data_IF_366757808467
#
_entry.id   IF_366757808467
#
_cell.length_a   1.000
_cell.length_b   1.000
_cell.length_c   1.000
_cell.angle_alpha   90.00
_cell.angle_beta   90.00
_cell.angle_gamma   90.00
#
_symmetry.space_group_name_H-M   'P 1'
#
loop_
_entity.id
_entity.type
_entity.pdbx_description
1 polymer ?
#
# COMPACT_ATOMS: atom_id res chain seq x y z
N UNK A 1 28.45 4.25 -5.85
CA UNK A 1 27.17 5.61 -5.48
C UNK A 1 27.43 5.83 -4.12
N UNK A 2 27.14 6.83 -3.96
CA UNK A 2 26.89 7.14 -2.04
C UNK A 2 25.42 6.40 -2.23
N UNK A 3 24.55 6.77 -2.97
CA UNK A 3 23.32 5.95 -2.64
C UNK A 3 23.64 4.39 -2.23
N UNK A 4 24.21 4.09 -3.13
CA UNK A 4 24.15 2.10 -2.62
C UNK A 4 24.93 1.74 -1.29
N UNK A 5 25.57 2.44 -0.77
CA UNK A 5 26.25 2.47 0.42
C UNK A 5 25.34 3.11 1.72
N UNK A 6 24.19 3.89 1.32
CA UNK A 6 23.52 4.52 2.86
C UNK A 6 22.54 3.18 3.01
N UNK A 7 22.33 2.77 3.86
CA UNK A 7 21.33 2.19 4.57
C UNK A 7 20.01 2.89 5.11
N UNK A 8 19.04 3.24 4.66
CA UNK A 8 18.03 3.90 4.75
C UNK A 8 17.54 3.25 6.32
N UNK A 9 16.73 3.60 7.57
CA UNK A 9 16.02 3.10 8.12
C UNK A 9 14.63 2.83 7.34
N UNK A 10 14.50 2.94 6.46
CA UNK A 10 12.98 2.48 5.92
C UNK A 10 13.29 1.51 4.89
N UNK A 11 14.62 0.77 4.78
CA UNK A 11 14.98 -0.09 3.86
C UNK A 11 15.64 -0.95 5.12
N UNK A 12 15.77 -0.71 6.71
CA UNK A 12 16.11 -1.91 7.53
C UNK A 12 15.17 -3.53 7.63
N UNK A 13 15.84 -4.31 7.25
CA UNK A 13 14.53 -5.79 7.31
C UNK A 13 15.40 -6.34 8.82
N UNK A 14 14.22 -6.39 9.46
CA UNK A 14 14.07 -6.92 10.63
C UNK A 14 13.61 -7.99 11.00
N UNK A 15 13.98 -8.43 12.15
CA UNK A 15 12.66 -10.03 12.47
C UNK A 15 11.09 -9.41 12.34
N UNK A 16 10.44 -10.50 11.46
CA UNK A 16 8.91 -10.14 11.70
C UNK A 16 8.35 -10.53 12.68
N UNK A 17 8.12 -9.08 13.45
CA UNK A 17 6.99 -9.62 14.73
C UNK A 17 5.35 -9.46 14.21
N UNK A 18 5.36 -7.79 13.44
CA UNK A 18 4.16 -7.42 13.41
C UNK A 18 3.98 -6.60 11.63
N UNK A 19 2.94 -6.89 11.26
CA UNK A 19 2.80 -6.85 9.79
C UNK A 19 1.45 -5.65 9.60
N UNK A 20 1.76 -5.05 8.81
CA UNK A 20 0.45 -3.81 8.13
C UNK A 20 0.10 -3.78 6.59
N UNK A 21 -0.67 -4.24 6.16
CA UNK A 21 -1.52 -4.68 5.39
C UNK A 21 -2.63 -3.34 4.61
N UNK A 22 -1.86 -2.86 3.99
CA UNK A 22 -2.97 -1.94 3.21
C UNK A 22 -3.82 -2.42 2.12
N UNK A 23 -5.19 -2.46 2.06
CA UNK A 23 -5.88 -2.92 0.99
C UNK A 23 -6.92 -1.97 0.35
N UNK A 24 -6.63 -1.26 -1.04
CA UNK A 24 -7.12 -0.35 -1.28
C UNK A 24 -8.32 -0.78 -2.57
N UNK A 25 -9.41 -0.34 -1.86
CA UNK A 25 -10.67 -0.96 -2.65
C UNK A 25 -11.60 0.71 -2.84
N UNK A 26 -12.53 0.40 -4.00
CA UNK A 26 -13.15 1.19 -4.35
C UNK A 26 -14.72 0.92 -3.80
N UNK A 27 -15.12 2.15 -3.37
CA UNK A 27 -16.47 1.90 -2.77
C UNK A 27 -17.65 2.32 -3.94
N UNK A 28 -17.35 2.38 -4.75
CA UNK A 28 -18.61 2.53 -6.51
C UNK A 28 -18.35 1.93 -7.24
N UNK A 29 -19.91 1.85 -7.90
CA UNK A 29 -19.70 1.41 -9.03
C UNK A 29 -19.01 0.07 -9.62
N UNK A 30 -18.67 -0.01 -10.77
CA UNK A 30 -18.22 -1.31 -11.67
C UNK A 30 -17.32 -1.95 -10.93
N UNK A 31 -16.47 -0.49 -10.35
CA UNK A 31 -14.76 -1.77 -9.14
C UNK A 31 -15.34 -2.77 -8.43
N UNK A 32 -17.00 -2.40 -7.64
CA UNK A 32 -17.59 -3.60 -6.64
C UNK A 32 -17.19 -4.77 -6.61
N UNK A 33 -16.90 -5.23 -7.89
CA UNK A 33 -16.85 -6.69 -8.43
C UNK A 33 -15.47 -7.49 -7.77
N UNK A 34 -14.84 -5.93 -7.69
CA UNK A 34 -13.15 -6.55 -7.56
C UNK A 34 -12.76 -6.84 -5.77
N UNK A 35 -13.78 -6.56 -5.23
CA UNK A 35 -13.70 -6.32 -3.24
C UNK A 35 -13.84 -7.62 -3.25
N UNK A 36 -14.33 -8.76 -3.90
CA UNK A 36 -14.22 -9.84 -3.50
C UNK A 36 -12.70 -10.51 -3.77
N UNK A 37 -12.37 -10.12 -4.68
CA UNK A 37 -11.43 -10.69 -5.41
C UNK A 37 -9.83 -9.82 -4.70
N UNK A 38 -10.26 -8.85 -3.75
CA UNK A 38 -9.16 -7.89 -3.00
C UNK A 38 -9.02 -8.99 -1.28
N UNK A 39 -10.43 -8.91 -1.30
CA UNK A 39 -10.38 -10.05 0.03
C UNK A 39 -10.04 -11.22 -0.19
N UNK A 40 -10.06 -11.90 -0.95
CA UNK A 40 -9.69 -12.99 -1.02
C UNK A 40 -7.92 -13.00 -0.88
N UNK A 41 -7.32 -12.53 -1.85
CA UNK A 41 -5.91 -11.70 -2.18
C UNK A 41 -5.67 -11.71 -0.01
N UNK A 42 -6.22 -10.81 0.42
CA UNK A 42 -5.58 -10.86 2.19
C UNK A 42 -6.15 -11.81 2.56
N UNK A 43 -7.04 -12.95 2.54
CA UNK A 43 -7.41 -13.80 3.48
C UNK A 43 -5.99 -14.84 3.03
N UNK A 44 -5.86 -14.68 1.42
CA UNK A 44 -4.25 -15.79 1.61
C UNK A 44 -3.18 -15.35 1.81
N UNK A 45 -3.11 -13.98 1.86
CA UNK A 45 -1.89 -13.02 2.96
C UNK A 45 -1.64 -13.45 3.92
N UNK A 46 -2.90 -13.39 4.85
CA UNK A 46 -3.07 -13.50 6.36
C UNK A 46 -2.82 -15.46 6.70
N UNK A 47 -2.87 -15.72 5.62
CA UNK A 47 -2.93 -17.35 5.66
C UNK A 47 -1.00 -17.42 5.97
N UNK A 48 -0.43 -16.82 4.97
CA UNK A 48 0.59 -16.96 4.93
C UNK A 48 1.50 -16.47 6.02
N UNK A 49 0.98 -15.27 6.84
CA UNK A 49 1.36 -14.89 8.06
C UNK A 49 0.95 -15.72 9.41
N UNK A 50 0.12 -16.41 9.41
CA UNK A 50 -0.74 -17.14 10.36
C UNK A 50 0.37 -17.59 11.37
N UNK A 51 1.52 -18.44 10.76
CA UNK A 51 2.82 -19.12 11.05
C UNK A 51 3.92 -18.39 11.67
N UNK A 52 3.43 -16.93 11.36
CA UNK A 52 5.32 -15.93 11.32
C UNK A 52 4.97 -15.06 11.96
N UNK A 53 4.12 -14.37 12.26
CA UNK A 53 3.95 -12.99 12.86
C UNK A 53 3.06 -13.24 14.09
N UNK A 54 3.53 -12.27 15.09
CA UNK A 54 2.12 -12.34 16.30
C UNK A 54 1.12 -11.59 15.87
N UNK A 55 -0.26 -12.40 16.41
CA UNK A 55 -1.50 -11.66 15.77
C UNK A 55 -1.99 -10.49 16.70
N UNK A 56 -2.51 -9.43 16.54
CA UNK A 56 -3.27 -9.46 15.23
C UNK A 56 -2.34 -8.78 14.09
N UNK A 57 -2.37 -9.08 12.59
CA UNK A 57 -2.57 -8.39 11.56
C UNK A 57 -3.07 -6.60 11.52
N UNK A 58 -2.24 -5.86 11.12
CA UNK A 58 -2.84 -4.88 11.17
C UNK A 58 -3.49 -4.20 9.87
N UNK A 59 -4.48 -4.10 9.43
CA UNK A 59 -5.21 -3.93 8.07
C UNK A 59 -5.53 -2.23 7.93
N UNK A 60 -5.80 -1.96 7.30
CA UNK A 60 -5.77 -0.44 6.54
C UNK A 60 -6.40 -0.65 5.67
N UNK A 61 -8.23 -0.53 5.35
CA UNK A 61 -8.83 -0.44 4.44
C UNK A 61 -9.36 0.59 3.81
N UNK A 62 -9.03 0.97 2.85
CA UNK A 62 -9.37 2.10 1.91
C UNK A 62 -10.54 1.80 1.08
N UNK A 63 -12.16 1.97 1.63
CA UNK A 63 -13.46 0.89 0.84
C UNK A 63 -13.88 0.77 2.32
N UNK A 64 -15.42 1.39 2.12
CA UNK A 64 -16.34 1.12 3.39
C UNK A 64 -17.17 -0.34 3.17
N UNK A 65 -17.27 -0.81 2.20
CA UNK A 65 -17.66 -2.37 1.97
C UNK A 65 -16.83 -3.28 2.65
N UNK A 66 -15.37 -3.04 2.26
CA UNK A 66 -14.47 -4.29 2.48
C UNK A 66 -13.99 -4.32 3.65
N UNK A 67 -14.05 -2.94 4.76
CA UNK A 67 -13.84 -2.67 5.83
C UNK A 67 -14.83 -3.28 6.54
N UNK A 68 -16.00 -3.46 6.08
CA UNK A 68 -17.02 -4.20 7.01
C UNK A 68 -16.73 -5.72 7.44
N UNK A 69 -16.35 -6.06 6.22
CA UNK A 69 -16.11 -7.60 5.81
C UNK A 69 -14.47 -8.00 6.72
N UNK A 70 -13.69 -6.72 6.44
CA UNK A 70 -12.58 -7.27 7.21
C UNK A 70 -12.55 -7.30 8.65
N UNK A 71 -13.37 -6.20 9.05
CA UNK A 71 -13.74 -6.20 10.83
C UNK A 71 -13.98 -7.81 11.36
N UNK A 72 -14.92 -8.68 10.53
CA UNK A 72 -15.11 -9.95 10.97
C UNK A 72 -14.24 -11.24 10.85
N UNK A 73 -13.22 -10.95 10.22
CA UNK A 73 -12.07 -11.44 10.15
C UNK A 73 -11.13 -12.31 11.23
N UNK A 74 -10.82 -13.03 11.34
CA UNK A 74 -9.94 -13.48 12.62
C UNK A 74 -8.45 -13.49 12.27
N UNK A 75 -7.90 -12.50 13.52
CA UNK A 75 -6.83 -12.34 13.49
C UNK A 75 -6.23 -10.74 12.88
N UNK A 76 -7.23 -10.14 12.82
CA UNK A 76 -6.92 -8.66 11.92
C UNK A 76 -7.77 -7.85 13.06
N UNK A 77 -6.95 -6.73 13.33
CA UNK A 77 -7.08 -5.61 13.65
C UNK A 77 -7.50 -4.20 12.80
N UNK A 78 -8.56 -3.87 12.50
CA UNK A 78 -8.50 -2.72 11.33
C UNK A 78 -8.49 -1.17 12.01
N UNK A 79 -7.55 -0.99 11.18
CA UNK A 79 -6.69 0.49 11.56
C UNK A 79 -8.02 1.52 10.90
N UNK A 80 -7.79 2.80 11.72
CA UNK A 80 -8.39 4.24 11.12
C UNK A 80 -7.83 4.45 9.23
N UNK A 81 -8.19 4.75 8.77
CA UNK A 81 -7.39 5.81 7.31
C UNK A 81 -7.99 7.14 7.51
N UNK A 82 -7.25 7.95 7.11
CA UNK A 82 -7.40 9.69 6.80
C UNK A 82 -9.03 9.45 6.28
N UNK A 83 -9.82 10.32 7.04
CA UNK A 83 -11.35 11.06 5.95
C UNK A 83 -10.81 11.48 4.96
N UNK A 84 -9.66 11.74 4.27
CA UNK A 84 -9.13 12.26 2.95
C UNK A 84 -10.17 11.43 1.95
N UNK A 85 -9.66 10.23 2.40
CA UNK A 85 -10.53 9.63 1.48
C UNK A 85 -11.93 9.52 1.33
N UNK A 86 -12.49 10.13 2.31
CA UNK A 86 -14.09 9.74 2.22
C UNK A 86 -14.90 11.14 1.41
N UNK A 87 -13.79 12.22 1.42
CA UNK A 87 -13.58 13.46 0.83
C UNK A 87 -13.31 13.39 -0.67
N UNK A 88 -12.65 12.23 -1.36
CA UNK A 88 -12.22 12.24 -2.08
C UNK A 88 -10.93 12.59 -2.51
N UNK A 89 -10.53 12.63 -1.47
CA UNK A 89 -8.90 13.54 -2.01
C UNK A 89 -8.02 12.38 -1.41
N UNK A 90 -7.89 11.75 -2.71
CA UNK A 90 -7.52 10.35 -2.64
C UNK A 90 -5.71 10.57 -2.58
N UNK A 91 -5.09 11.76 -3.25
CA UNK A 91 -3.29 11.49 -3.18
C UNK A 91 -3.11 12.44 -2.00
N UNK A 92 -3.74 12.97 -1.28
CA UNK A 92 -3.89 13.90 -0.10
C UNK A 92 -3.79 12.28 0.77
N UNK A 93 -4.97 11.42 0.99
CA UNK A 93 -5.18 10.66 1.61
C UNK A 93 -4.03 9.69 1.71
N UNK A 94 -3.80 9.29 0.41
CA UNK A 94 -2.79 8.06 0.02
C UNK A 94 -1.25 8.71 0.97
N UNK A 95 -1.05 10.35 0.75
CA UNK A 95 0.24 10.77 0.82
C UNK A 95 -0.19 10.56 2.98
N UNK A 96 -0.71 10.91 3.48
CA UNK A 96 -1.23 11.58 4.69
C UNK A 96 -1.12 9.59 5.46
N UNK A 97 -1.40 8.27 4.73
CA UNK A 97 -1.49 7.30 5.17
C UNK A 97 -0.04 6.43 5.19
N UNK A 98 0.81 7.19 3.58
CA UNK A 98 1.84 6.61 3.48
C UNK A 98 3.00 6.73 5.10
N UNK A 99 2.54 8.74 5.41
CA UNK A 99 3.34 9.25 6.39
C UNK A 99 3.09 8.12 7.87
N UNK A 100 1.77 7.75 7.86
CA UNK A 100 1.46 7.15 9.36
C UNK A 100 1.93 6.16 9.31
N UNK A 101 2.12 5.19 7.94
CA UNK A 101 2.64 3.85 7.89
C UNK A 101 4.27 3.87 8.46
N UNK A 102 4.93 4.85 7.80
CA UNK A 102 6.14 5.17 7.64
C UNK A 102 6.39 5.53 9.20
N UNK A 103 6.20 6.13 9.80
CA UNK A 103 6.53 6.58 10.94
C UNK A 103 6.28 5.47 12.60
N UNK A 104 4.98 4.25 11.90
CA UNK A 104 4.75 3.05 12.63
C UNK A 104 6.11 2.00 12.47
N UNK A 105 6.55 2.22 11.16
CA UNK A 105 7.74 1.46 10.66
C UNK A 105 8.87 2.30 11.36
N UNK A 106 9.02 2.60 11.35
CA UNK A 106 10.44 3.65 12.10
C UNK A 106 10.64 3.35 13.71
N UNK A 107 8.84 3.65 14.11
CA UNK A 107 9.14 3.04 15.71
C UNK A 107 9.21 1.83 16.02
N UNK A 108 9.27 1.19 15.01
CA UNK A 108 8.70 -0.09 15.23
C UNK A 108 7.79 -0.78 15.68
N UNK A 109 6.59 -0.29 15.16
CA UNK A 109 4.92 -0.72 15.41
C UNK A 109 4.89 -1.50 14.76
N UNK A 110 5.45 -1.53 13.60
CA UNK A 110 5.46 -2.70 12.34
C UNK A 110 6.69 -2.87 11.60
N UNK A 111 6.98 -3.88 11.62
CA UNK A 111 8.31 -4.37 10.70
C UNK A 111 8.24 -4.89 9.20
N UNK A 112 6.78 -5.10 8.68
CA UNK A 112 6.78 -4.85 7.41
C UNK A 112 4.91 -4.34 7.10
N UNK A 113 4.99 -3.46 5.75
CA UNK A 113 3.58 -2.80 5.31
C UNK A 113 3.39 -3.50 3.60
N UNK A 114 2.71 -3.91 3.63
CA UNK A 114 2.24 -4.06 2.51
C UNK A 114 0.87 -3.58 1.78
N UNK A 115 0.98 -3.47 0.19
CA UNK A 115 -0.25 -2.88 -0.34
C UNK A 115 -0.69 -4.13 -1.04
N UNK A 116 -2.12 -4.12 -1.39
CA UNK A 116 -2.81 -5.16 -1.69
C UNK A 116 -4.15 -4.21 -2.65
N UNK A 117 -3.66 -4.09 -4.05
CA UNK A 117 -4.61 -3.24 -5.14
C UNK A 117 -5.19 -4.13 -6.20
N UNK A 118 -5.89 -3.58 -6.96
CA UNK A 118 -6.21 -3.77 -8.11
C UNK A 118 -5.30 -3.34 -9.16
N UNK A 119 -4.92 -3.74 -10.06
CA UNK A 119 -3.63 -3.15 -11.31
C UNK A 119 -4.76 -3.44 -12.46
N UNK A 120 -4.50 -2.68 -13.52
CA UNK A 120 -4.72 -2.49 -15.24
C UNK A 120 -4.15 -2.79 -15.29
N UNK A 121 -4.10 -4.25 -16.20
CA UNK A 121 -3.34 -4.32 -17.21
C UNK A 121 -3.52 -4.24 -18.79
N UNK A 122 -4.54 -4.33 -19.40
CA UNK A 122 -5.23 -4.11 -20.33
C UNK A 122 -6.77 -3.60 -20.60
N UNK A 123 -7.14 -3.46 -21.23
CA UNK A 123 -8.81 -3.24 -21.74
C UNK A 123 -9.56 -4.33 -21.08
N UNK A 124 -10.27 -4.12 -19.92
CA UNK A 124 -10.82 -5.09 -19.44
C UNK A 124 -10.60 -6.23 -18.93
N UNK A 125 -9.13 -6.49 -18.35
CA UNK A 125 -8.32 -6.69 -17.78
C UNK A 125 -7.73 -6.48 -16.35
N UNK A 126 -8.23 -6.74 -15.26
CA UNK A 126 -7.57 -6.30 -13.81
C UNK A 126 -6.94 -7.39 -13.30
N UNK A 127 -5.85 -7.53 -12.77
CA UNK A 127 -4.48 -8.10 -11.72
C UNK A 127 -5.14 -7.81 -10.23
N UNK A 128 -4.86 -8.87 -9.43
CA UNK A 128 -4.70 -8.27 -7.95
C UNK A 128 -3.28 -8.52 -7.63
N UNK A 129 -2.72 -7.39 -7.33
CA UNK A 129 -1.34 -7.14 -6.97
C UNK A 129 -1.00 -7.05 -5.59
N UNK A 130 -0.07 -7.39 -5.28
CA UNK A 130 0.20 -7.47 -3.74
C UNK A 130 2.01 -6.64 -3.85
N UNK A 131 1.97 -6.15 -3.08
CA UNK A 131 3.61 -5.46 -3.13
C UNK A 131 3.95 -5.27 -1.63
N UNK A 132 5.48 -5.49 -1.17
CA UNK A 132 5.65 -4.61 -0.25
C UNK A 132 6.30 -3.18 -0.47
N UNK A 133 5.86 -2.34 0.41
CA UNK A 133 6.05 -0.93 0.52
C UNK A 133 7.03 -0.86 1.97
N UNK A 134 7.23 -1.72 2.62
CA UNK A 134 8.33 -1.30 3.80
C UNK A 134 8.72 -2.87 4.52
N UNK A 135 9.59 -3.27 4.29
CA UNK A 135 10.82 -2.46 4.05
C UNK A 135 11.37 -1.81 2.61
N UNK A 136 11.45 -0.65 2.28
CA UNK A 136 11.74 -0.21 1.06
C UNK A 136 13.10 -0.95 -0.26
N UNK A 137 12.55 -1.19 -0.68
CA UNK A 137 13.44 -1.73 -1.96
C UNK A 137 13.32 -0.63 -3.26
N UNK A 138 15.04 -0.36 -3.40
CA UNK A 138 14.96 0.90 -4.29
C UNK A 138 14.39 0.28 -5.65
N UNK A 139 15.03 -0.83 -6.03
CA UNK A 139 15.00 -1.72 -7.86
C UNK A 139 13.54 -1.91 -7.78
N UNK A 140 12.34 -2.22 -7.34
CA UNK A 140 10.94 -2.29 -7.57
C UNK A 140 10.12 -0.77 -8.12
N UNK A 141 11.19 0.13 -7.79
CA UNK A 141 10.92 1.89 -8.35
C UNK A 141 11.00 2.27 -9.08
N UNK A 142 11.94 1.64 -10.12
CA UNK A 142 12.30 1.51 -11.16
C UNK A 142 11.85 1.25 -12.11
N UNK A 143 11.42 -0.51 -11.60
CA UNK A 143 10.32 -0.88 -12.62
C UNK A 143 8.99 -0.54 -12.79
N UNK A 144 8.61 0.51 -11.39
CA UNK A 144 7.14 0.58 -11.61
C UNK A 144 6.89 2.22 -12.27
N UNK A 145 8.15 2.61 -12.94
CA UNK A 145 8.08 4.16 -13.11
C UNK A 145 7.68 4.62 -14.73
N UNK A 146 7.92 3.49 -15.42
CA UNK A 146 7.84 4.29 -17.27
C UNK A 146 7.02 3.59 -17.52
N UNK A 147 6.20 2.30 -17.54
CA UNK A 147 5.18 1.56 -18.42
C UNK A 147 4.16 2.02 -17.60
N UNK A 148 3.80 2.00 -16.27
CA UNK A 148 2.26 2.79 -15.88
C UNK A 148 2.21 4.08 -15.53
N UNK A 149 3.26 5.34 -15.85
CA UNK A 149 3.26 6.68 -15.60
C UNK A 149 2.35 6.61 -16.94
N UNK A 150 2.63 5.83 -17.85
CA UNK A 150 2.55 6.31 -19.55
C UNK A 150 0.90 5.22 -19.52
N UNK A 151 0.54 4.57 -18.81
CA UNK A 151 -0.77 3.83 -18.77
C UNK A 151 -1.88 5.06 -18.03
N UNK A 152 -1.89 5.20 -17.44
CA UNK A 152 -2.51 6.56 -16.52
C UNK A 152 -2.69 7.87 -17.47
N UNK A 153 -1.80 8.35 -18.40
CA UNK A 153 -2.42 9.41 -19.46
C UNK A 153 -3.60 8.61 -20.45
N UNK A 154 -2.97 7.27 -21.13
CA UNK A 154 -3.38 6.69 -21.87
C UNK A 154 -4.94 6.67 -21.75
N UNK A 155 -5.70 6.16 -20.47
CA UNK A 155 -6.69 5.96 -20.37
C UNK A 155 -7.69 7.02 -19.65
N UNK A 156 -8.75 7.47 -19.94
CA UNK A 156 -10.17 8.28 -19.61
C UNK A 156 -10.68 7.62 -18.36
N UNK A 157 -10.79 8.89 -17.21
CA UNK A 157 -10.93 8.67 -16.13
C UNK A 157 -12.37 7.83 -15.90
N UNK A 158 -12.42 6.41 -15.87
CA UNK A 158 -12.80 6.47 -14.49
C UNK A 158 -11.93 6.08 -13.55
N UNK A 159 -12.19 7.31 -12.33
CA UNK A 159 -11.70 7.50 -11.28
C UNK A 159 -11.10 6.49 -10.67
N UNK A 160 -11.64 5.30 -10.06
CA UNK A 160 -11.14 4.49 -9.73
C UNK A 160 -10.03 3.84 -10.32
N UNK A 161 -10.30 4.00 -11.65
CA UNK A 161 -9.26 3.05 -12.23
C UNK A 161 -7.58 3.54 -12.05
N UNK A 162 -8.00 5.10 -12.05
CA UNK A 162 -6.67 6.07 -11.57
C UNK A 162 -6.27 6.01 -10.49
N UNK A 163 -7.19 5.91 -9.42
CA UNK A 163 -6.44 5.67 -7.88
C UNK A 163 -5.98 4.14 -7.90
N UNK A 164 -6.28 3.28 -8.43
CA UNK A 164 -6.04 1.74 -8.18
C UNK A 164 -4.32 2.07 -8.78
N UNK A 165 -4.15 2.79 -9.77
CA UNK A 165 -2.72 2.97 -10.35
C UNK A 165 -2.09 3.81 -9.50
N UNK A 166 -2.65 5.05 -8.92
CA UNK A 166 -1.80 6.27 -9.12
C UNK A 166 -1.32 6.30 -6.72
N UNK A 167 -2.30 5.10 -6.78
CA UNK A 167 -2.12 4.94 -5.32
C UNK A 167 -0.48 4.11 -4.37
N UNK A 168 -0.17 3.29 -5.22
CA UNK A 168 1.46 2.94 -4.95
C UNK A 168 1.94 3.99 -5.49
N UNK A 169 2.41 4.65 -6.13
CA UNK A 169 3.08 5.24 -6.71
C UNK A 169 3.51 6.51 -5.68
N UNK A 170 2.11 6.88 -5.17
CA UNK A 170 2.09 8.19 -4.63
C UNK A 170 2.89 7.52 -3.24
N UNK A 171 2.25 6.30 -2.57
CA UNK A 171 3.37 6.13 -1.40
C UNK A 171 4.49 5.70 -2.13
N UNK A 172 5.32 5.30 -3.15
CA UNK A 172 6.49 5.23 -3.02
C UNK A 172 7.26 6.53 -3.44
N UNK A 173 6.51 7.67 -3.93
CA UNK A 173 7.06 8.60 -4.11
C UNK A 173 7.45 9.40 -2.62
N UNK A 174 6.18 9.11 -1.92
CA UNK A 174 6.18 9.83 -0.03
C UNK A 174 7.97 8.97 0.26
N UNK A 175 7.77 7.63 0.14
CA UNK A 175 8.79 7.10 0.96
C UNK A 175 9.96 7.92 0.26
N UNK A 176 10.20 8.10 -1.08
CA UNK A 176 10.88 8.89 -1.51
C UNK A 176 11.69 9.64 -1.28
N UNK A 177 10.75 10.69 -1.01
CA UNK A 177 11.26 11.96 -0.42
C UNK A 177 11.58 11.92 0.63
N UNK A 178 11.18 11.37 1.66
CA UNK A 178 11.47 10.90 3.10
C UNK A 178 12.96 10.54 3.29
N UNK A 179 13.32 9.36 2.40
CA UNK A 179 14.36 9.14 2.33
C UNK A 179 15.59 10.04 1.85
N UNK A 180 15.11 10.74 1.12
CA UNK A 180 16.08 12.05 0.79
C UNK A 180 16.27 13.26 2.18
N UNK A 181 15.05 13.56 2.68
CA UNK A 181 15.12 14.68 3.38
C UNK A 181 16.01 13.73 4.75
N UNK A 182 16.09 12.24 4.50
CA UNK A 182 17.10 12.11 6.04
C UNK A 182 18.32 11.68 5.66
N UNK A 183 18.54 11.31 4.32
CA UNK A 183 19.78 11.49 3.96
C UNK A 183 20.63 13.18 4.29
N UNK A 184 19.88 14.19 3.80
CA UNK A 184 20.16 15.00 4.21
C UNK A 184 20.51 15.64 5.54
N UNK A 185 19.12 15.72 6.12
CA UNK A 185 19.55 15.62 7.47
C UNK A 185 20.15 15.01 8.38
N UNK A 186 21.36 14.13 8.09
CA UNK A 186 22.70 13.22 8.44
C UNK A 186 23.96 14.24 8.28
N UNK A 187 23.85 14.75 7.45
CA UNK A 187 24.39 15.67 6.73
C UNK A 187 25.34 16.42 7.39
#
# INVERSE_FOLDING_TARGET
SEINDYQSPLSQNRPLRRVAIVVFAADEGLCGAFNLLLYKKLLETLKEYDSKVKLPVFVYPVGRKLANDIKQTKGVEVMPIPDLFEKKQYAEGATTLADELIRSFLKKDVDRVEVIYAHYKSMGTQIISREQLLPWIPRETKALSDKERNKVYIYEPDCEKILETIYPLVIHSTMYRYLLENQTSEQ
#
